data_IF_576184023075
#
_entry.id   IF_576184023075
#
_cell.length_a   1.000
_cell.length_b   1.000
_cell.length_c   1.000
_cell.angle_alpha   90.00
_cell.angle_beta   90.00
_cell.angle_gamma   90.00
#
_symmetry.space_group_name_H-M   'P 1'
#
loop_
_entity.id
_entity.type
_entity.pdbx_description
1 polymer ?
#
# COMPACT_ATOMS: atom_id res chain seq x y z
N UNK A 1 7.28 -6.46 -60.13
CA UNK A 1 7.56 -4.66 -59.25
C UNK A 1 7.83 -5.48 -58.10
N UNK A 2 8.66 -5.94 -57.32
CA UNK A 2 9.16 -6.18 -56.20
C UNK A 2 8.82 -4.63 -55.28
N UNK A 3 7.79 -4.72 -54.14
CA UNK A 3 7.80 -3.77 -53.61
C UNK A 3 9.05 -3.71 -52.78
N UNK A 4 10.04 -2.75 -52.44
CA UNK A 4 11.46 -2.71 -51.83
C UNK A 4 10.12 -1.82 -50.46
N UNK A 5 10.11 -2.50 -49.18
CA UNK A 5 9.96 -2.16 -48.06
C UNK A 5 11.01 -0.98 -48.00
N UNK A 6 11.02 0.12 -48.06
CA UNK A 6 11.65 0.73 -47.15
C UNK A 6 11.35 1.15 -45.92
N UNK A 7 12.26 0.25 -44.88
CA UNK A 7 12.10 0.44 -43.58
C UNK A 7 12.16 1.83 -43.16
N UNK A 8 11.59 2.38 -42.64
CA UNK A 8 12.04 4.02 -41.96
C UNK A 8 13.20 4.11 -41.22
N UNK A 9 14.33 4.92 -42.01
CA UNK A 9 15.57 4.82 -41.08
C UNK A 9 15.59 5.36 -39.80
N UNK A 10 14.28 6.45 -39.03
CA UNK A 10 14.14 6.43 -38.03
C UNK A 10 13.97 4.92 -37.15
N UNK A 11 13.22 4.00 -37.80
CA UNK A 11 12.90 2.46 -37.11
C UNK A 11 14.03 1.97 -37.14
N UNK A 12 15.43 2.00 -38.10
CA UNK A 12 16.87 1.47 -37.41
C UNK A 12 17.56 1.92 -37.01
N UNK A 13 17.42 3.53 -36.95
CA UNK A 13 17.97 4.30 -36.04
C UNK A 13 17.38 3.43 -34.25
N UNK A 14 16.15 3.76 -34.23
CA UNK A 14 15.52 2.99 -32.41
C UNK A 14 16.03 1.33 -32.69
N UNK A 15 15.90 0.71 -33.32
CA UNK A 15 16.57 -0.69 -32.89
C UNK A 15 18.02 -0.03 -33.09
N UNK A 16 18.93 -0.16 -33.79
CA UNK A 16 20.66 0.09 -33.57
C UNK A 16 20.37 0.85 -31.90
N UNK A 17 19.80 1.86 -31.66
CA UNK A 17 20.04 2.60 -30.10
C UNK A 17 19.55 1.62 -29.25
N UNK A 18 18.67 0.82 -29.29
CA UNK A 18 17.98 -0.39 -28.44
C UNK A 18 19.17 -1.63 -28.21
N UNK A 19 19.62 -1.72 -28.97
CA UNK A 19 20.70 -2.69 -29.44
C UNK A 19 21.73 -2.15 -28.20
N UNK A 20 22.72 -0.82 -28.77
CA UNK A 20 23.11 -0.51 -27.82
C UNK A 20 23.38 -0.65 -26.23
N UNK A 21 22.20 -0.16 -26.16
CA UNK A 21 21.27 0.40 -24.29
C UNK A 21 21.69 -1.18 -23.97
N UNK A 22 21.11 -2.36 -24.77
CA UNK A 22 21.25 -3.53 -24.15
C UNK A 22 23.14 -4.00 -23.70
N UNK A 23 23.83 -3.73 -24.71
CA UNK A 23 25.20 -4.02 -24.76
C UNK A 23 25.63 -3.66 -23.51
N UNK A 24 25.19 -1.92 -23.12
CA UNK A 24 25.75 -1.02 -22.37
C UNK A 24 25.02 -1.20 -21.00
N UNK A 25 24.48 -2.10 -21.23
CA UNK A 25 23.36 -2.14 -19.52
C UNK A 25 24.64 -2.29 -18.43
N UNK A 26 25.36 -3.81 -18.48
CA UNK A 26 26.41 -3.66 -17.05
C UNK A 26 27.06 -2.56 -16.70
N UNK A 27 27.32 -1.59 -17.57
CA UNK A 27 28.00 -0.45 -17.13
C UNK A 27 27.56 1.15 -16.85
N UNK A 28 25.73 1.31 -16.99
CA UNK A 28 25.05 1.73 -16.60
C UNK A 28 24.00 2.02 -15.48
N UNK A 29 23.88 0.63 -15.03
CA UNK A 29 23.20 -0.10 -13.87
C UNK A 29 23.72 -0.15 -12.82
N UNK A 30 23.88 0.44 -11.71
CA UNK A 30 24.32 0.04 -10.36
C UNK A 30 24.20 -1.74 -9.87
N UNK A 31 24.50 -1.96 -9.39
CA UNK A 31 24.51 -3.27 -8.48
C UNK A 31 23.74 -3.27 -7.64
N UNK A 32 22.21 -4.07 -7.39
CA UNK A 32 21.46 -4.52 -5.84
C UNK A 32 21.77 -3.72 -5.15
N UNK A 33 22.72 -3.76 -4.59
CA UNK A 33 23.33 -3.90 -3.16
C UNK A 33 23.63 -2.53 -3.00
N UNK A 34 23.74 -1.67 -4.19
CA UNK A 34 24.42 -0.42 -4.08
C UNK A 34 23.62 0.90 -4.21
N UNK A 35 22.24 0.43 -4.20
CA UNK A 35 20.73 1.13 -4.24
C UNK A 35 20.72 1.74 -2.81
N UNK A 36 20.95 2.43 -2.71
CA UNK A 36 20.22 3.25 -0.99
C UNK A 36 19.45 3.83 -1.06
N UNK A 37 17.94 3.16 -0.46
CA UNK A 37 16.93 4.01 -0.41
C UNK A 37 16.97 5.50 0.88
N UNK A 38 16.88 6.14 -0.02
CA UNK A 38 16.86 7.78 0.57
C UNK A 38 15.97 7.80 1.30
N UNK A 39 15.88 7.38 2.43
CA UNK A 39 14.54 7.38 3.35
C UNK A 39 14.56 8.42 4.32
N UNK A 40 13.26 9.31 4.38
CA UNK A 40 13.27 10.32 5.44
C UNK A 40 13.58 9.31 6.48
N UNK A 41 14.45 10.66 7.65
CA UNK A 41 14.86 10.39 8.69
C UNK A 41 14.10 10.04 9.91
N UNK A 42 13.52 8.83 10.31
CA UNK A 42 12.52 8.51 11.23
C UNK A 42 14.05 7.63 12.51
N UNK A 43 12.95 7.53 13.62
CA UNK A 43 13.40 6.73 15.03
C UNK A 43 12.46 5.37 15.01
N UNK A 44 12.89 4.54 15.45
CA UNK A 44 12.54 3.17 16.15
C UNK A 44 12.10 3.57 17.58
N UNK A 45 10.33 4.21 17.77
CA UNK A 45 10.36 4.49 19.18
C UNK A 45 9.60 3.12 19.72
N UNK A 46 8.88 2.27 18.96
CA UNK A 46 8.73 1.37 20.05
C UNK A 46 8.61 -0.13 18.83
N UNK A 47 8.65 -1.08 19.36
CA UNK A 47 8.85 -2.80 18.84
C UNK A 47 8.32 -3.64 19.65
N UNK A 48 7.38 -4.65 19.21
CA UNK A 48 6.44 -5.44 19.40
C UNK A 48 6.83 -6.46 18.55
N UNK A 49 7.31 -8.09 18.98
CA UNK A 49 7.60 -8.92 18.22
C UNK A 49 8.56 -8.39 17.14
N UNK A 50 8.27 -8.64 15.66
CA UNK A 50 8.66 -8.25 14.68
C UNK A 50 8.04 -7.29 14.06
N UNK A 51 7.08 -6.31 14.35
CA UNK A 51 6.34 -5.33 14.24
C UNK A 51 6.81 -4.27 15.05
N UNK A 52 7.19 -3.08 14.67
CA UNK A 52 8.12 -1.53 14.36
C UNK A 52 7.05 -0.74 14.94
N UNK A 53 7.16 0.56 15.17
CA UNK A 53 6.38 2.08 15.10
C UNK A 53 7.69 2.88 15.13
N UNK A 54 7.81 3.33 13.60
CA UNK A 54 8.73 4.66 13.42
C UNK A 54 8.12 6.04 13.58
N UNK A 55 8.70 6.79 14.06
CA UNK A 55 8.62 8.40 13.99
C UNK A 55 9.14 9.19 13.50
N UNK A 56 8.76 10.16 11.92
CA UNK A 56 9.76 9.89 11.14
C UNK A 56 9.78 12.08 11.99
N UNK A 57 11.17 12.37 11.84
CA UNK A 57 11.64 13.78 12.80
C UNK A 57 10.90 14.70 11.32
N UNK A 58 10.05 15.71 12.55
CA UNK A 58 9.43 16.96 11.86
C UNK A 58 10.47 17.40 11.03
N UNK A 59 10.13 18.17 10.03
CA UNK A 59 10.63 19.19 9.50
C UNK A 59 10.13 20.49 9.08
N UNK A 60 9.22 21.29 9.50
CA UNK A 60 8.69 22.55 9.65
C UNK A 60 8.13 22.57 11.40
N UNK A 61 8.53 23.86 11.40
CA UNK A 61 8.49 24.24 12.53
C UNK A 61 7.01 24.77 13.70
N UNK A 62 5.85 25.19 12.33
CA UNK A 62 4.43 24.70 13.07
C UNK A 62 3.97 23.22 12.54
N UNK A 63 3.28 22.53 13.75
CA UNK A 63 3.09 21.14 13.77
C UNK A 63 1.53 20.94 13.97
N UNK A 64 0.93 19.96 13.23
CA UNK A 64 -0.64 19.88 13.52
C UNK A 64 -0.49 19.35 14.71
N UNK A 65 -1.60 19.26 15.65
CA UNK A 65 -1.31 18.34 16.84
C UNK A 65 -1.76 17.13 17.24
N UNK A 66 -2.38 17.01 16.18
CA UNK A 66 -3.41 15.38 15.93
C UNK A 66 -2.07 14.30 15.44
N UNK A 67 -1.65 13.53 15.72
CA UNK A 67 -0.53 12.80 14.89
C UNK A 67 -1.19 11.42 14.24
N UNK A 68 -0.35 11.67 13.02
CA UNK A 68 -0.78 10.61 11.73
C UNK A 68 -0.23 9.14 11.95
N UNK A 69 -1.13 8.26 12.22
CA UNK A 69 -0.16 6.73 12.11
C UNK A 69 -0.27 6.23 10.76
N UNK A 70 0.29 5.71 10.05
CA UNK A 70 -0.48 5.29 8.49
C UNK A 70 0.16 3.34 9.04
N UNK A 71 -1.00 2.88 9.28
CA UNK A 71 -0.63 1.26 8.32
C UNK A 71 -0.71 1.00 7.14
N UNK A 72 0.56 0.36 7.09
CA UNK A 72 0.69 0.08 5.78
C UNK A 72 0.08 -1.65 5.45
N UNK A 73 -0.03 -1.47 4.20
CA UNK A 73 -0.13 -3.24 3.69
C UNK A 73 0.58 -4.41 4.23
N UNK A 74 0.04 -5.14 4.59
CA UNK A 74 1.08 -6.62 4.46
C UNK A 74 1.51 -7.39 3.54
N UNK A 75 1.32 -6.37 2.07
CA UNK A 75 1.78 -7.04 0.76
C UNK A 75 3.65 -5.72 0.78
N UNK A 76 4.27 -6.41 0.12
CA UNK A 76 5.71 -5.68 0.38
C UNK A 76 5.99 -4.81 1.05
N UNK A 77 6.97 -3.98 1.06
CA UNK A 77 7.43 -3.22 2.24
C UNK A 77 6.42 -1.16 2.64
N UNK A 78 6.67 -0.70 3.61
CA UNK A 78 5.94 0.44 3.82
C UNK A 78 6.62 1.07 3.02
N UNK A 79 8.03 1.31 2.46
CA UNK A 79 8.83 1.92 2.25
C UNK A 79 8.59 2.28 0.69
N UNK A 80 7.53 2.02 -0.08
CA UNK A 80 7.36 2.59 -1.49
C UNK A 80 6.85 3.91 -1.18
N UNK A 81 6.39 4.20 0.11
CA UNK A 81 6.05 5.62 0.45
C UNK A 81 6.40 6.49 0.86
N UNK A 82 8.04 6.08 0.93
CA UNK A 82 9.68 7.05 1.16
C UNK A 82 10.48 6.97 0.32
N UNK A 83 10.18 5.83 -1.46
CA UNK A 83 11.47 5.36 -2.29
C UNK A 83 12.24 6.35 -2.64
N UNK A 84 11.84 7.33 -2.99
CA UNK A 84 12.83 9.20 -3.20
C UNK A 84 11.99 10.24 -2.49
N UNK A 85 12.78 11.41 -2.43
CA UNK A 85 12.74 12.38 -1.79
C UNK A 85 11.77 12.71 -2.75
N UNK A 86 11.76 13.01 -3.93
CA UNK A 86 10.88 13.51 -4.35
C UNK A 86 9.40 13.12 -5.15
N UNK A 87 9.53 11.96 -4.39
CA UNK A 87 8.28 11.08 -4.75
C UNK A 87 7.54 10.82 -3.17
N UNK A 88 8.40 11.33 -1.70
CA UNK A 88 7.99 10.54 -0.67
C UNK A 88 6.32 11.00 -0.09
N UNK A 89 5.43 9.82 -0.09
CA UNK A 89 4.52 10.70 0.95
C UNK A 89 4.65 10.82 2.05
N UNK A 90 5.97 10.12 2.62
CA UNK A 90 5.67 10.80 4.31
C UNK A 90 6.62 12.21 3.87
N UNK A 91 7.40 12.38 3.39
CA UNK A 91 7.94 13.39 3.06
C UNK A 91 7.06 15.17 2.66
N UNK A 92 6.17 14.73 2.32
CA UNK A 92 5.27 15.55 1.85
C UNK A 92 4.44 15.89 2.56
N UNK A 93 3.97 15.15 3.34
CA UNK A 93 2.83 15.23 4.31
C UNK A 93 3.79 15.57 5.99
N UNK A 94 5.05 15.70 5.89
CA UNK A 94 5.42 15.72 6.85
C UNK A 94 6.24 17.48 6.20
N UNK A 95 6.29 18.44 4.82
CA UNK A 95 6.67 19.49 4.73
C UNK A 95 4.80 20.28 4.77
N UNK A 96 3.73 19.36 4.97
CA UNK A 96 2.39 19.95 5.72
C UNK A 96 2.29 20.63 6.92
N UNK A 97 3.32 19.69 7.65
CA UNK A 97 3.05 20.17 9.08
C UNK A 97 2.52 18.85 9.94
N UNK A 98 2.49 17.85 9.43
CA UNK A 98 2.02 16.60 10.26
C UNK A 98 3.02 15.89 11.05
N UNK A 99 2.66 15.38 11.78
CA UNK A 99 3.31 14.81 12.61
C UNK A 99 3.05 13.10 12.33
N UNK A 100 4.05 12.62 11.79
CA UNK A 100 4.05 10.82 11.39
C UNK A 100 4.48 9.34 11.77
N UNK A 101 3.71 8.87 11.99
CA UNK A 101 4.45 7.56 12.85
C UNK A 101 4.05 6.12 11.38
N UNK A 102 4.58 5.84 11.70
CA UNK A 102 4.74 4.33 10.48
C UNK A 102 4.52 3.11 11.01
N UNK A 103 3.51 2.04 11.22
CA UNK A 103 3.34 0.98 10.78
C UNK A 103 4.18 0.07 9.99
N UNK A 104 5.55 -0.75 10.29
CA UNK A 104 6.13 -1.41 9.52
C UNK A 104 5.32 -3.21 10.81
N UNK A 105 5.07 -3.79 9.69
CA UNK A 105 4.25 -5.38 10.12
C UNK A 105 5.47 -6.10 10.32
N UNK A 106 7.39 -5.51 9.96
CA UNK A 106 8.53 -6.80 10.04
C UNK A 106 7.99 -8.31 9.42
N UNK A 107 9.16 -8.97 9.49
CA UNK A 107 8.64 -10.31 8.45
C UNK A 107 8.40 -11.52 9.36
N UNK A 108 7.03 -11.98 9.46
CA UNK A 108 6.69 -12.70 9.85
C UNK A 108 7.53 -14.25 9.72
N UNK A 109 7.99 -15.37 10.31
CA UNK A 109 8.24 -16.65 10.62
C UNK A 109 7.19 -17.28 10.67
N UNK A 110 8.36 -18.97 10.63
CA UNK A 110 7.16 -20.04 10.51
C UNK A 110 6.20 -20.10 11.50
N UNK A 111 6.85 -19.71 12.74
CA UNK A 111 6.02 -19.79 14.31
C UNK A 111 4.65 -19.04 14.22
N UNK A 112 4.58 -18.09 13.42
CA UNK A 112 3.66 -16.59 13.44
C UNK A 112 2.59 -16.86 12.35
N UNK A 113 2.03 -18.72 11.88
CA UNK A 113 1.79 -18.91 11.05
C UNK A 113 -0.29 -18.78 11.79
N UNK A 114 0.08 -18.51 13.35
CA UNK A 114 -1.12 -18.73 13.91
C UNK A 114 -2.03 -17.33 14.34
N UNK A 115 -0.88 -16.30 13.47
CA UNK A 115 -1.72 -14.81 13.80
C UNK A 115 -2.57 -14.49 12.98
N UNK A 116 -3.70 -13.95 13.44
CA UNK A 116 -5.13 -13.67 12.82
C UNK A 116 -5.36 -12.23 12.50
N UNK A 117 -6.68 -11.56 12.20
CA UNK A 117 -7.06 -10.63 12.37
C UNK A 117 -6.91 -9.89 13.58
N UNK A 118 -7.33 -10.50 14.85
CA UNK A 118 -7.45 -10.07 16.67
C UNK A 118 -5.88 -9.80 16.30
N UNK A 119 -4.85 -10.63 16.36
CA UNK A 119 -3.70 -9.97 16.76
C UNK A 119 -3.20 -8.63 16.01
N UNK A 120 -3.78 -8.52 14.68
CA UNK A 120 -3.19 -7.28 14.08
C UNK A 120 -3.72 -6.52 14.07
N UNK A 121 -5.28 -6.49 14.62
CA UNK A 121 -6.33 -5.31 14.71
C UNK A 121 -5.95 -4.41 16.56
N UNK A 122 -6.08 -5.88 17.10
CA UNK A 122 -6.37 -5.41 18.83
C UNK A 122 -5.09 -5.75 19.36
N UNK A 123 -4.03 -6.53 18.72
CA UNK A 123 -2.71 -6.86 19.69
C UNK A 123 -1.71 -5.55 19.51
N UNK A 124 -1.34 -5.64 17.81
CA UNK A 124 -0.12 -4.74 17.03
C UNK A 124 -0.85 -3.43 16.99
N UNK A 125 -1.79 -3.06 16.42
CA UNK A 125 -2.45 -1.64 15.99
C UNK A 125 -3.05 -1.15 16.91
N UNK A 126 -3.73 -1.74 17.57
CA UNK A 126 -4.36 -0.81 19.49
C UNK A 126 -3.13 -0.74 19.58
N UNK A 127 -1.96 -1.61 20.38
CA UNK A 127 -1.00 -0.91 21.46
C UNK A 127 -0.28 -0.07 20.20
N UNK A 128 0.04 0.25 19.18
CA UNK A 128 0.75 1.25 18.57
C UNK A 128 -0.10 2.42 18.85
N UNK A 129 -1.26 2.32 18.51
CA UNK A 129 -2.44 3.82 18.77
C UNK A 129 -2.36 4.35 20.27
N UNK A 130 -2.25 3.28 21.31
CA UNK A 130 -2.43 3.85 22.66
C UNK A 130 -1.04 4.19 23.04
N UNK A 131 0.23 4.10 22.39
CA UNK A 131 1.76 4.40 22.95
C UNK A 131 1.22 5.59 22.30
N UNK A 132 1.45 5.91 21.08
CA UNK A 132 1.13 7.29 20.28
C UNK A 132 0.27 8.40 21.22
N UNK A 133 -1.17 7.93 21.20
CA UNK A 133 -2.30 8.80 22.78
C UNK A 133 -0.92 9.20 23.72
N UNK A 134 -0.57 8.24 24.65
CA UNK A 134 0.31 8.12 25.67
C UNK A 134 1.54 9.28 25.34
N UNK A 135 2.00 8.79 24.22
CA UNK A 135 3.55 10.06 23.91
C UNK A 135 3.11 11.31 23.34
N UNK A 136 2.07 11.59 22.89
CA UNK A 136 1.65 12.82 22.12
C UNK A 136 0.35 13.12 23.21
N UNK A 137 0.01 12.60 24.54
CA UNK A 137 -0.72 13.04 25.19
C UNK A 137 -2.14 13.76 24.62
N UNK A 138 -2.34 12.48 23.65
CA UNK A 138 -3.65 12.75 22.77
C UNK A 138 -4.99 11.95 23.08
N UNK A 139 -5.95 12.32 23.21
CA UNK A 139 -7.37 11.03 23.52
C UNK A 139 -7.27 10.34 21.91
N UNK A 140 -7.25 10.95 21.06
CA UNK A 140 -7.36 10.38 19.38
C UNK A 140 -6.13 10.76 18.78
N UNK A 141 -5.92 9.58 17.46
CA UNK A 141 -4.73 9.68 16.37
C UNK A 141 -5.59 9.87 15.30
N UNK A 142 -4.90 10.40 14.37
CA UNK A 142 -5.51 10.40 12.87
C UNK A 142 -4.79 9.28 12.49
N UNK A 143 -5.30 7.94 11.56
CA UNK A 143 -5.51 6.62 11.17
C UNK A 143 -5.12 6.63 9.69
N UNK A 144 -4.27 6.41 8.81
CA UNK A 144 -4.63 6.21 7.48
C UNK A 144 -3.91 4.44 7.33
N UNK A 145 -4.77 4.53 6.46
CA UNK A 145 -4.68 2.45 5.92
C UNK A 145 -4.25 2.82 4.40
N UNK A 146 -2.96 1.84 4.17
CA UNK A 146 -2.81 1.71 2.42
C UNK A 146 -3.05 0.23 2.72
N UNK A 147 -3.91 0.44 1.20
CA UNK A 147 -4.66 -0.99 1.10
C UNK A 147 -4.94 -2.41 1.78
N UNK A 148 -4.59 -3.66 2.44
CA UNK A 148 -4.31 -4.63 3.08
C UNK A 148 -4.42 -3.81 4.75
N UNK A 149 -3.43 -2.75 4.83
CA UNK A 149 -3.56 -2.03 6.11
C UNK A 149 -4.86 -1.26 6.01
N UNK A 150 -5.56 -0.64 4.97
CA UNK A 150 -6.59 -0.50 5.14
C UNK A 150 -8.21 -0.68 5.81
N UNK A 151 -8.24 -1.99 5.58
CA UNK A 151 -8.99 -3.32 6.09
C UNK A 151 -8.56 -3.54 7.40
N UNK A 152 -7.50 -3.47 7.64
CA UNK A 152 -6.88 -3.72 9.27
C UNK A 152 -7.49 -2.87 9.88
N UNK A 153 -7.08 -1.09 9.17
CA UNK A 153 -7.54 0.23 9.88
C UNK A 153 -9.04 0.27 9.96
N UNK A 154 -9.78 -0.58 8.82
CA UNK A 154 -11.14 -0.17 9.15
C UNK A 154 -11.80 -0.83 10.20
N UNK A 155 -11.21 -2.37 10.44
CA UNK A 155 -11.40 -2.69 11.35
C UNK A 155 -11.33 -2.20 12.76
N UNK A 156 -10.15 -1.93 12.98
CA UNK A 156 -9.69 -0.99 13.97
C UNK A 156 -10.76 0.37 14.28
N UNK A 157 -10.84 1.42 13.62
CA UNK A 157 -11.72 2.33 13.39
C UNK A 157 -13.40 1.78 13.45
N UNK A 158 -13.29 0.72 13.34
CA UNK A 158 -15.01 0.09 13.21
C UNK A 158 -15.13 -0.27 15.03
N UNK A 159 -14.20 -0.96 15.80
CA UNK A 159 -14.52 -1.76 17.28
C UNK A 159 -13.67 -0.59 18.34
N UNK A 160 -12.99 0.66 17.68
CA UNK A 160 -12.44 1.17 18.91
C UNK A 160 -12.31 2.83 17.79
N UNK A 161 -13.76 2.93 17.41
CA UNK A 161 -14.08 4.14 17.33
C UNK A 161 -13.56 5.93 18.34
N UNK A 162 -13.67 5.47 19.73
CA UNK A 162 -13.09 6.34 20.62
C UNK A 162 -11.38 6.93 20.54
N UNK A 163 -10.85 5.39 19.93
CA UNK A 163 -9.74 6.33 19.39
C UNK A 163 -9.09 7.31 18.42
N UNK A 164 -9.90 7.10 17.35
CA UNK A 164 -9.56 7.70 15.80
C UNK A 164 -10.55 8.83 15.54
N UNK A 165 -9.64 9.68 15.41
CA UNK A 165 -10.06 11.28 15.56
C UNK A 165 -10.34 11.42 14.03
N UNK A 166 -9.89 10.79 12.90
CA UNK A 166 -9.73 11.30 11.65
C UNK A 166 -9.58 9.71 11.00
N UNK A 167 -10.05 9.58 9.75
CA UNK A 167 -10.08 8.07 9.36
C UNK A 167 -9.76 8.55 7.70
N UNK A 168 -8.33 7.95 7.05
CA UNK A 168 -7.88 8.08 5.91
C UNK A 168 -8.37 6.25 5.33
N UNK A 169 -8.68 6.08 4.08
CA UNK A 169 -8.80 5.17 3.16
C UNK A 169 -8.24 4.91 2.12
N UNK A 170 -6.50 4.51 1.83
CA UNK A 170 -5.81 4.87 0.16
C UNK A 170 -6.41 3.22 -0.08
N UNK A 171 -7.15 3.50 -1.28
CA UNK A 171 -7.01 1.83 -2.26
C UNK A 171 -7.64 0.69 -1.07
N UNK A 172 -8.36 1.15 -0.89
CA UNK A 172 -8.95 -0.03 0.77
C UNK A 172 -9.66 -1.27 0.16
N UNK A 173 -9.61 -2.62 0.74
CA UNK A 173 -9.97 -3.92 -0.13
C UNK A 173 -11.17 -4.27 0.93
N UNK A 174 -12.83 -4.14 0.19
CA UNK A 174 -13.88 -3.74 1.16
C UNK A 174 -14.65 -4.68 0.76
N UNK A 175 -14.91 -4.90 -0.88
CA UNK A 175 -16.30 -5.56 -1.08
C UNK A 175 -15.47 -6.12 -1.76
N UNK A 176 -15.07 -7.65 -1.33
CA UNK A 176 -14.13 -8.40 -2.63
C UNK A 176 -14.73 -8.89 -3.60
N UNK A 177 -16.27 -9.01 -3.41
CA UNK A 177 -17.68 -9.69 -4.56
C UNK A 177 -17.67 -8.66 -5.75
N UNK A 178 -17.22 -7.45 -5.44
CA UNK A 178 -17.37 -6.23 -6.81
C UNK A 178 -15.56 -6.39 -7.36
N UNK A 179 -14.95 -6.77 -6.62
CA UNK A 179 -13.42 -6.79 -7.61
C UNK A 179 -13.42 -7.29 -8.42
N UNK A 180 -12.90 -6.81 -9.88
CA UNK A 180 -13.08 -7.34 -10.72
C UNK A 180 -11.49 -7.46 -11.27
N UNK A 181 -10.63 -7.71 -10.73
CA UNK A 181 -9.01 -7.47 -10.69
C UNK A 181 -9.34 -9.37 -10.97
N UNK A 182 -7.76 -9.44 -11.85
CA UNK A 182 -7.64 -11.11 -11.94
C UNK A 182 -7.27 -11.66 -10.39
N UNK A 183 -6.25 -11.02 -9.32
CA UNK A 183 -6.48 -11.21 -7.97
C UNK A 183 -7.48 -11.54 -7.54
N UNK A 184 -8.40 -10.75 -7.25
CA UNK A 184 -9.61 -11.21 -6.89
C UNK A 184 -10.46 -12.26 -7.39
N UNK A 185 -10.48 -12.76 -8.69
CA UNK A 185 -11.17 -14.39 -9.35
C UNK A 185 -10.00 -14.92 -8.27
N UNK A 186 -8.50 -15.28 -8.60
CA UNK A 186 -8.05 -16.10 -8.18
C UNK A 186 -8.13 -16.21 -6.41
N UNK A 187 -8.45 -15.20 -5.67
CA UNK A 187 -8.19 -15.64 -3.81
C UNK A 187 -10.03 -15.98 -3.96
N UNK A 188 -11.24 -15.90 -4.69
CA UNK A 188 -12.60 -16.20 -4.64
C UNK A 188 -12.21 -17.84 -5.17
N UNK A 189 -11.62 -17.99 -5.55
CA UNK A 189 -11.81 -19.59 -6.18
C UNK A 189 -10.40 -20.94 -5.45
N UNK A 190 -9.86 -19.80 -4.45
CA UNK A 190 -8.86 -20.46 -3.63
C UNK A 190 -9.17 -21.91 -2.86
N UNK A 191 -8.45 -22.65 -2.77
CA UNK A 191 -8.53 -23.46 -1.14
C UNK A 191 -7.47 -23.09 -0.24
N UNK A 192 -7.73 -21.84 0.12
CA UNK A 192 -7.20 -21.11 1.11
C UNK A 192 -6.96 -22.11 2.66
N UNK A 193 -7.70 -23.29 2.83
CA UNK A 193 -7.53 -23.90 3.88
C UNK A 193 -6.65 -25.25 4.07
N UNK A 194 -6.58 -25.42 2.22
CA UNK A 194 -5.44 -26.56 2.02
C UNK A 194 -3.90 -25.43 2.14
N UNK A 195 -4.45 -24.52 1.70
CA UNK A 195 -2.93 -23.49 1.34
C UNK A 195 -2.46 -23.88 2.48
N UNK A 196 -2.95 -23.14 3.54
CA UNK A 196 -2.44 -22.46 4.74
C UNK A 196 -2.29 -24.15 5.84
N UNK A 197 -2.98 -25.27 5.79
CA UNK A 197 -2.93 -26.55 6.70
C UNK A 197 -1.38 -27.38 6.02
N UNK A 198 -1.14 -27.11 4.48
CA UNK A 198 0.19 -27.84 3.68
C UNK A 198 1.69 -26.18 4.22
N UNK A 199 1.43 -25.19 3.85
CA UNK A 199 2.56 -23.95 3.63
C UNK A 199 2.55 -23.41 4.84
N UNK A 200 1.98 -23.43 5.50
CA UNK A 200 1.72 -22.60 6.95
C UNK A 200 1.15 -21.17 6.32
N UNK A 201 2.45 -20.33 6.58
CA UNK A 201 2.35 -19.06 6.20
C UNK A 201 2.06 -18.82 3.97
N UNK A 202 1.02 -17.78 3.55
CA UNK A 202 1.58 -17.53 2.32
C UNK A 202 2.76 -17.25 2.12
N UNK A 203 3.55 -17.57 1.38
CA UNK A 203 4.88 -17.68 0.63
C UNK A 203 5.17 -16.08 -0.28
N UNK A 204 6.01 -15.23 0.02
CA UNK A 204 6.22 -14.60 -1.17
C UNK A 204 6.02 -14.34 -2.42
N UNK A 205 6.56 -15.92 -3.13
CA UNK A 205 6.83 -16.61 -4.40
C UNK A 205 5.15 -16.63 -5.18
N UNK A 206 4.22 -17.03 -3.70
CA UNK A 206 2.77 -16.70 -3.99
C UNK A 206 2.29 -15.49 -4.80
N UNK A 207 3.26 -13.91 -3.92
CA UNK A 207 2.62 -12.89 -4.30
C UNK A 207 3.24 -12.50 -5.83
N UNK A 208 4.53 -12.84 -5.58
CA UNK A 208 5.58 -12.92 -7.08
C UNK A 208 4.24 -13.53 -8.56
N UNK A 209 4.12 -14.58 -8.22
CA UNK A 209 3.38 -15.42 -9.23
C UNK A 209 1.83 -14.18 -9.44
N UNK A 210 0.90 -13.72 -8.44
CA UNK A 210 -0.35 -12.96 -8.20
C UNK A 210 0.03 -11.87 -9.25
N UNK A 211 1.69 -10.89 -8.52
CA UNK A 211 1.53 -9.67 -9.28
C UNK A 211 2.18 -9.80 -11.17
N UNK A 212 2.99 -10.91 -11.01
CA UNK A 212 3.41 -11.27 -13.02
C UNK A 212 1.79 -11.03 -13.60
N UNK A 213 1.00 -12.01 -13.09
CA UNK A 213 -0.38 -12.45 -14.14
C UNK A 213 -1.01 -10.87 -14.25
N UNK A 214 -0.72 -9.84 -13.39
CA UNK A 214 -2.22 -8.76 -12.92
C UNK A 214 -2.09 -8.09 -14.50
N UNK A 215 -0.63 -7.85 -15.22
CA UNK A 215 -0.72 -7.53 -16.55
C UNK A 215 0.62 -8.22 -17.25
N UNK A 216 0.48 -9.16 -17.87
CA UNK A 216 1.44 -10.12 -18.05
C UNK A 216 2.40 -9.69 -19.14
N UNK A 217 1.50 -8.30 -19.80
CA UNK A 217 2.47 -7.76 -20.87
C UNK A 217 3.03 -6.91 -20.81
N UNK A 218 2.36 -5.75 -19.76
CA UNK A 218 3.32 -4.31 -19.15
C UNK A 218 4.26 -4.70 -18.51
N UNK A 219 4.07 -5.89 -17.16
CA UNK A 219 4.94 -5.87 -16.11
C UNK A 219 5.96 -6.64 -16.82
N UNK A 220 6.05 -7.96 -17.93
CA UNK A 220 6.80 -8.41 -18.66
C UNK A 220 7.53 -7.30 -19.67
N UNK A 221 7.10 -8.06 -21.13
CA UNK A 221 7.94 -7.18 -22.09
C UNK A 221 8.22 -6.09 -22.38
N UNK A 222 6.81 -4.84 -22.04
CA UNK A 222 6.65 -3.49 -21.97
C UNK A 222 7.72 -2.97 -21.38
N UNK A 223 7.96 -3.48 -20.10
CA UNK A 223 8.46 -2.99 -18.57
C UNK A 223 9.72 -3.27 -19.27
N UNK A 224 10.59 -3.82 -19.56
CA UNK A 224 11.84 -4.40 -19.67
C UNK A 224 11.89 -3.24 -21.29
N UNK A 225 11.56 -3.62 -21.97
CA UNK A 225 11.77 -2.66 -23.41
C UNK A 225 11.73 -0.70 -23.21
N UNK A 226 10.94 -0.67 -21.99
CA UNK A 226 11.12 0.43 -21.75
C UNK A 226 12.02 0.84 -21.12
N UNK A 227 12.83 0.08 -20.13
CA UNK A 227 13.95 -0.22 -19.24
C UNK A 227 14.88 0.41 -20.34
N UNK A 228 15.36 -0.67 -21.43
CA UNK A 228 16.70 -0.66 -22.41
C UNK A 228 15.96 0.66 -23.12
N UNK A 229 14.83 1.43 -23.40
CA UNK A 229 14.65 2.53 -24.19
C UNK A 229 15.46 3.88 -23.69
N UNK A 230 15.68 3.71 -22.12
CA UNK A 230 15.43 5.00 -21.17
C UNK A 230 16.85 4.84 -20.51
N UNK A 231 17.90 3.86 -20.44
CA UNK A 231 18.52 3.32 -19.72
C UNK A 231 20.00 4.28 -19.54
N UNK A 232 19.98 5.84 -20.70
CA UNK A 232 20.91 6.31 -20.77
C UNK A 232 20.43 7.45 -19.75
N UNK A 233 19.03 7.55 -19.19
CA UNK A 233 18.67 8.32 -17.92
C UNK A 233 18.79 8.20 -16.54
N UNK A 234 19.66 8.33 -15.94
CA UNK A 234 20.16 7.79 -14.50
C UNK A 234 19.04 8.35 -13.67
N UNK A 235 18.23 9.13 -13.50
CA UNK A 235 16.95 9.63 -12.78
C UNK A 235 15.75 8.15 -12.81
N UNK A 236 15.77 8.32 -14.48
CA UNK A 236 14.93 6.86 -14.89
C UNK A 236 14.99 5.64 -13.96
N UNK A 237 16.36 5.07 -14.46
CA UNK A 237 17.34 3.89 -14.23
C UNK A 237 17.01 3.71 -12.44
N UNK A 238 17.86 4.91 -11.90
CA UNK A 238 17.28 4.58 -10.42
C UNK A 238 16.08 4.48 -10.12
N UNK A 239 15.24 5.26 -10.20
CA UNK A 239 13.67 5.18 -10.46
C UNK A 239 13.16 3.53 -9.95
N UNK A 240 13.64 2.89 -11.39
CA UNK A 240 13.02 1.71 -11.75
C UNK A 240 13.62 0.94 -10.78
N UNK A 241 15.21 0.81 -10.27
CA UNK A 241 15.78 -0.08 -9.67
C UNK A 241 15.24 -0.04 -8.16
N UNK A 242 14.99 1.02 -7.76
CA UNK A 242 14.42 1.23 -6.55
C UNK A 242 12.75 0.47 -6.37
N UNK A 243 11.86 0.68 -7.10
CA UNK A 243 10.53 0.00 -7.45
C UNK A 243 10.79 -1.92 -7.56
N UNK A 244 12.04 -1.97 -8.29
CA UNK A 244 12.70 -3.45 -8.28
C UNK A 244 12.61 -4.22 -7.29
N UNK A 245 13.71 -3.42 -6.61
CA UNK A 245 13.78 -3.62 -4.95
C UNK A 245 12.87 -3.68 -4.18
N UNK A 246 12.10 -2.81 -4.38
CA UNK A 246 10.72 -3.16 -3.50
C UNK A 246 9.85 -3.96 -3.40
N UNK A 247 9.55 -4.39 -4.85
CA UNK A 247 8.81 -5.57 -5.43
C UNK A 247 9.59 -6.84 -4.93
N UNK A 248 10.76 -7.03 -4.91
CA UNK A 248 11.58 -7.65 -4.36
C UNK A 248 11.54 -8.21 -2.81
N UNK A 249 11.13 -7.38 -2.03
CA UNK A 249 11.06 -7.19 -0.65
C UNK A 249 9.75 -7.38 -0.19
N UNK A 250 9.29 -8.98 -0.29
CA UNK A 250 7.93 -8.88 -0.29
C UNK A 250 7.85 -10.58 1.17
N UNK A 251 7.46 -9.71 2.60
CA UNK A 251 7.36 -10.65 3.35
C UNK A 251 6.35 -11.80 3.65
N UNK A 252 6.34 -12.68 3.65
CA UNK A 252 5.38 -13.85 4.24
C UNK A 252 4.34 -13.03 4.82
N UNK A 253 2.93 -13.42 4.12
CA UNK A 253 1.57 -13.31 5.67
C UNK A 253 1.59 -14.41 6.32
N UNK A 254 1.15 -14.42 7.50
CA UNK A 254 0.82 -15.33 8.66
C UNK A 254 -0.40 -16.26 7.95
N UNK A 255 -0.30 -17.48 8.53
CA UNK A 255 -1.16 -18.26 7.67
C UNK A 255 -2.73 -18.17 7.97
N UNK A 256 -3.10 -18.57 9.30
CA UNK A 256 -4.83 -17.88 9.86
C UNK A 256 -5.11 -16.36 9.42
N UNK A 257 -4.20 -15.57 9.62
CA UNK A 257 -4.68 -13.69 9.01
C UNK A 257 -4.70 -13.62 7.74
N UNK A 258 -4.21 -14.88 6.87
CA UNK A 258 -4.34 -14.84 5.22
C UNK A 258 -5.56 -15.32 5.21
N UNK A 259 -5.87 -16.69 5.69
CA UNK A 259 -7.17 -17.87 5.77
C UNK A 259 -8.40 -16.62 5.85
N UNK A 260 -8.40 -16.13 7.16
CA UNK A 260 -9.08 -15.02 7.37
C UNK A 260 -9.68 -13.63 6.21
N UNK A 261 -8.90 -13.55 5.71
CA UNK A 261 -8.61 -12.30 4.79
C UNK A 261 -9.32 -12.90 3.75
N UNK A 262 -8.89 -14.09 3.13
CA UNK A 262 -9.53 -14.72 1.98
C UNK A 262 -11.16 -15.61 1.90
N UNK A 263 -11.33 -15.96 2.93
CA UNK A 263 -12.59 -16.37 3.73
C UNK A 263 -13.42 -14.77 4.07
N UNK A 264 -13.18 -14.16 4.57
CA UNK A 264 -14.07 -13.00 5.32
C UNK A 264 -14.35 -12.06 4.16
N UNK A 265 -13.14 -11.59 3.67
CA UNK A 265 -13.35 -10.37 2.44
C UNK A 265 -13.79 -10.83 0.73
N UNK A 266 -12.53 -12.16 0.46
CA UNK A 266 -13.06 -12.23 -1.00
C UNK A 266 -14.38 -13.09 -0.95
N UNK A 267 -14.22 -14.21 -0.30
CA UNK A 267 -15.02 -15.75 -0.67
C UNK A 267 -16.65 -15.54 -0.04
N UNK A 268 -16.52 -14.91 1.20
CA UNK A 268 -17.96 -14.80 1.88
C UNK A 268 -18.24 -13.09 2.17
N UNK A 269 -17.53 -12.06 1.97
CA UNK A 269 -17.41 -10.53 1.78
C UNK A 269 -17.80 -10.35 3.12
N UNK A 270 -17.76 -10.76 4.16
CA UNK A 270 -18.39 -10.46 5.24
C UNK A 270 -17.85 -9.12 6.28
N UNK A 271 -17.57 -8.14 5.56
CA UNK A 271 -17.18 -7.10 6.31
C UNK A 271 -17.56 -6.06 5.50
N UNK A 272 -18.19 -5.42 4.48
CA UNK A 272 -19.30 -5.05 4.25
C UNK A 272 -20.56 -5.49 4.05
N UNK A 273 -20.76 -6.45 4.50
CA UNK A 273 -22.58 -6.88 4.98
C UNK A 273 -22.34 -6.51 6.69
N UNK A 274 -21.50 -6.31 7.07
CA UNK A 274 -21.57 -6.06 8.81
C UNK A 274 -22.05 -7.44 9.53
N UNK A 275 -21.01 -8.41 9.01
CA UNK A 275 -20.94 -9.80 9.44
C UNK A 275 -19.72 -10.24 10.12
N UNK A 276 -18.65 -9.70 9.44
CA UNK A 276 -17.29 -10.10 10.36
C UNK A 276 -16.54 -9.73 11.24
N UNK A 277 -16.15 -10.49 12.30
CA UNK A 277 -15.89 -10.79 13.57
C UNK A 277 -14.38 -10.99 14.20
N UNK A 278 -14.29 -10.32 15.00
CA UNK A 278 -12.95 -10.30 15.15
C UNK A 278 -13.21 -10.81 16.83
N UNK A 279 -12.40 -11.45 17.24
CA UNK A 279 -12.23 -12.10 18.80
C UNK A 279 -14.20 -11.80 19.55
N UNK A 280 -14.90 -12.24 18.88
CA UNK A 280 -16.42 -12.50 18.80
C UNK A 280 -16.93 -11.35 19.31
N UNK A 281 -16.31 -10.16 18.41
CA UNK A 281 -16.41 -8.22 18.29
C UNK A 281 -17.06 -8.11 16.63
N UNK A 282 -18.55 -8.29 16.38
CA UNK A 282 -18.37 -7.92 15.32
C UNK A 282 -17.94 -6.19 14.26
N UNK A 283 -17.63 -6.50 13.38
CA UNK A 283 -16.79 -5.26 12.92
C UNK A 283 -18.15 -4.57 11.92
N UNK A 284 -18.35 -3.29 13.24
CA UNK A 284 -19.90 -2.69 12.14
C UNK A 284 -19.32 -1.84 11.46
N UNK A 285 -19.34 -1.18 10.38
CA UNK A 285 -19.09 -0.13 9.39
C UNK A 285 -20.09 0.82 9.92
N UNK A 286 -20.99 1.06 10.41
CA UNK A 286 -21.79 2.15 11.02
C UNK A 286 -21.08 2.72 12.21
N UNK A 287 -20.37 2.07 12.95
CA UNK A 287 -19.52 2.70 13.88
C UNK A 287 -18.79 3.24 13.82
N UNK A 288 -17.94 3.44 12.70
CA UNK A 288 -17.25 4.22 12.09
C UNK A 288 -17.73 6.10 11.69
N UNK A 289 -18.01 6.47 12.60
CA UNK A 289 -18.89 7.74 12.84
C UNK A 289 -17.53 9.15 12.63
N UNK A 290 -16.87 8.95 12.82
CA UNK A 290 -15.55 9.84 12.59
C UNK A 290 -15.34 11.03 11.15
N UNK A 291 -14.75 11.75 10.91
CA UNK A 291 -14.51 12.21 9.69
C UNK A 291 -13.90 10.89 8.67
N UNK A 292 -14.02 10.86 7.79
CA UNK A 292 -13.16 9.82 6.69
C UNK A 292 -12.88 10.53 5.06
N UNK A 293 -12.10 9.85 5.03
CA UNK A 293 -11.35 10.75 3.33
C UNK A 293 -11.09 9.03 2.64
N UNK A 294 -12.09 8.96 1.72
CA UNK A 294 -11.52 7.69 0.98
C UNK A 294 -10.86 7.65 -0.56
N UNK A 295 -9.73 7.86 -0.62
CA UNK A 295 -8.79 7.87 -1.82
C UNK A 295 -9.15 6.33 -2.98
N UNK A 296 -9.51 6.57 -3.93
CA UNK A 296 -9.71 5.33 -5.09
C UNK A 296 -8.61 5.76 -6.31
N UNK A 297 -8.49 4.74 -6.56
CA UNK A 297 -7.36 4.90 -8.41
C UNK A 297 -8.15 4.30 -9.27
N UNK A 298 -8.49 4.88 -10.27
CA UNK A 298 -9.46 4.40 -11.31
C UNK A 298 -8.47 3.36 -12.29
N UNK A 299 -7.59 3.77 -12.26
CA UNK A 299 -6.59 2.47 -13.45
C UNK A 299 -5.76 1.75 -12.60
N UNK A 300 -6.35 1.25 -11.26
CA UNK A 300 -6.03 0.39 -10.30
C UNK A 300 -6.02 -1.04 -10.48
N UNK A 301 -5.37 -1.95 -10.68
CA UNK A 301 -5.68 -3.04 -11.64
C UNK A 301 -5.22 -4.16 -10.32
N UNK A 302 -4.93 -3.67 -9.20
CA UNK A 302 -4.71 -4.45 -7.70
C UNK A 302 -6.10 -4.72 -7.20
N UNK A 303 -6.57 -3.47 -6.92
CA UNK A 303 -7.94 -3.11 -6.23
C UNK A 303 -8.50 -2.43 -6.92
N UNK A 304 -9.98 -3.14 -6.92
CA UNK A 304 -10.85 -1.83 -8.34
C UNK A 304 -11.14 -1.22 -7.44
N UNK A 305 -11.43 0.00 -8.26
CA UNK A 305 -12.44 1.05 -7.75
C UNK A 305 -13.59 0.28 -7.00
N UNK A 306 -14.50 -0.82 -7.63
CA UNK A 306 -15.64 -0.97 -7.29
C UNK A 306 -15.66 -2.01 -5.82
N UNK A 307 -14.46 -2.46 -5.52
CA UNK A 307 -14.02 -2.94 -4.30
C UNK A 307 -13.75 -1.82 -3.13
N UNK A 308 -13.27 -0.65 -3.33
CA UNK A 308 -12.75 0.68 -2.60
C UNK A 308 -14.04 1.35 -2.03
N UNK A 309 -14.46 1.95 -3.19
CA UNK A 309 -15.95 3.09 -3.06
C UNK A 309 -16.79 2.67 -2.34
N UNK A 310 -17.59 1.15 -2.41
CA UNK A 310 -18.45 1.36 -0.95
C UNK A 310 -18.38 1.51 0.47
N UNK A 311 -16.61 1.48 0.76
CA UNK A 311 -16.52 1.90 2.32
C UNK A 311 -17.46 3.30 2.57
N UNK A 312 -17.44 4.03 1.56
CA UNK A 312 -18.21 5.41 1.69
C UNK A 312 -19.51 5.49 2.03
N UNK A 313 -19.76 4.56 1.45
CA UNK A 313 -21.43 4.68 1.92
C UNK A 313 -22.09 3.51 3.10
N UNK A 314 -20.97 2.84 3.23
CA UNK A 314 -21.35 1.67 4.72
C UNK A 314 -21.03 2.27 5.72
N UNK A 315 -20.38 3.25 5.55
CA UNK A 315 -20.09 3.91 7.32
C UNK A 315 -21.32 4.64 8.20
N UNK A 316 -21.17 5.19 8.70
CA UNK A 316 -22.15 5.83 9.66
C UNK A 316 -21.66 7.28 9.60
N UNK A 317 -20.32 7.61 9.34
CA UNK A 317 -19.90 9.12 9.14
C UNK A 317 -20.75 10.10 8.43
N UNK A 318 -21.45 11.28 9.04
CA UNK A 318 -21.53 12.56 8.21
C UNK A 318 -20.75 13.08 7.93
N UNK A 319 -19.23 13.29 7.88
CA UNK A 319 -18.71 13.74 7.40
C UNK A 319 -17.13 12.68 6.70
N UNK A 320 -17.86 12.37 5.59
CA UNK A 320 -16.93 11.66 4.53
C UNK A 320 -16.83 12.32 3.26
N UNK A 321 -15.60 11.92 2.43
CA UNK A 321 -15.22 12.53 1.27
C UNK A 321 -14.74 11.20 0.68
N UNK A 322 -15.02 11.00 -0.66
CA UNK A 322 -14.64 10.17 -1.37
C UNK A 322 -14.00 10.97 -2.87
N UNK A 323 -12.73 10.34 -2.89
CA UNK A 323 -12.00 11.19 -3.85
C UNK A 323 -11.37 9.91 -4.96
N UNK A 324 -11.63 10.03 -6.07
CA UNK A 324 -11.18 9.19 -7.40
C UNK A 324 -9.99 9.91 -7.93
N UNK A 325 -8.69 9.33 -8.16
CA UNK A 325 -7.85 9.90 -8.92
C UNK A 325 -7.40 8.73 -10.43
N UNK A 326 -6.91 9.60 -11.33
CA UNK A 326 -6.66 8.69 -12.76
C UNK A 326 -5.39 8.20 -12.84
N UNK A 327 -5.25 7.39 -12.27
CA UNK A 327 -3.78 6.86 -11.62
C UNK A 327 -3.87 5.44 -11.28
N UNK A 328 -3.04 4.43 -11.08
CA UNK A 328 -3.20 3.51 -10.61
C UNK A 328 -2.59 2.92 -9.07
N UNK A 329 -2.69 1.87 -8.44
CA UNK A 329 -2.42 1.19 -7.19
C UNK A 329 -1.46 2.16 -6.43
N UNK A 330 -0.02 1.86 -6.97
CA UNK A 330 1.20 2.60 -6.48
C UNK A 330 1.42 4.25 -6.96
N UNK A 331 1.01 4.00 -8.33
CA UNK A 331 0.51 5.24 -8.33
C UNK A 331 -0.19 6.38 -7.85
N UNK A 332 -1.05 6.31 -7.08
CA UNK A 332 -1.60 6.98 -6.12
C UNK A 332 -1.01 7.05 -4.75
N UNK A 333 0.35 6.83 -4.57
CA UNK A 333 1.31 6.85 -3.14
C UNK A 333 3.08 7.68 -3.89
N UNK A 334 3.40 6.77 -5.07
CA UNK A 334 4.71 6.81 -5.54
C UNK A 334 4.71 7.48 -6.59
N UNK A 335 3.78 8.78 -7.09
CA UNK A 335 3.55 9.29 -8.45
C UNK A 335 3.76 11.01 -8.38
N UNK A 336 4.04 11.39 -9.19
CA UNK A 336 3.40 12.95 -9.46
C UNK A 336 2.50 13.67 -9.34
N UNK A 337 1.49 12.92 -10.08
CA UNK A 337 0.33 13.12 -9.65
C UNK A 337 -0.28 12.53 -8.25
N UNK A 338 0.74 11.82 -7.15
CA UNK A 338 0.69 12.01 -5.96
C UNK A 338 1.04 13.12 -5.51
N UNK A 339 1.64 14.01 -5.63
CA UNK A 339 2.99 14.68 -5.29
C UNK A 339 2.05 16.08 -5.36
N UNK A 340 1.28 16.53 -6.55
CA UNK A 340 1.31 17.36 -6.82
C UNK A 340 -0.76 17.66 -6.67
N UNK A 341 -1.20 16.70 -6.35
CA UNK A 341 -2.67 16.37 -6.19
C UNK A 341 -3.40 15.83 -5.11
N UNK A 342 -3.13 14.17 -5.26
CA UNK A 342 -3.35 13.26 -4.11
C UNK A 342 -2.96 13.98 -2.24
N UNK A 343 -1.72 14.37 -2.50
CA UNK A 343 -1.39 14.49 -1.03
C UNK A 343 -1.68 15.93 -0.73
N UNK A 344 -1.47 16.85 -1.68
CA UNK A 344 -2.13 18.26 -1.33
C UNK A 344 -3.74 18.70 -1.09
N UNK A 345 -4.93 17.50 -1.50
CA UNK A 345 -6.06 17.30 -1.31
C UNK A 345 -6.09 16.65 0.33
N UNK A 346 -5.25 15.82 0.20
CA UNK A 346 -5.61 14.85 1.70
C UNK A 346 -5.24 15.35 2.92
N UNK A 347 -4.11 16.61 2.22
CA UNK A 347 -3.31 17.00 3.92
C UNK A 347 -4.09 18.60 3.78
N UNK A 348 -4.75 19.35 2.82
CA UNK A 348 -5.77 20.38 3.08
C UNK A 348 -7.28 19.47 3.75
N UNK A 349 -7.67 18.41 3.75
CA UNK A 349 -8.58 17.67 4.63
C UNK A 349 -8.30 17.62 5.67
N UNK A 350 -6.95 16.76 5.78
CA UNK A 350 -6.76 16.47 7.55
C UNK A 350 -6.45 17.85 8.06
N UNK A 351 -5.78 18.79 7.65
CA UNK A 351 -5.41 19.99 8.34
C UNK A 351 -6.40 20.86 8.88
N UNK A 352 -7.58 20.98 8.23
CA UNK A 352 -8.88 21.10 8.58
C UNK A 352 -9.51 20.34 9.80
N UNK A 353 -8.94 19.57 10.55
CA UNK A 353 -9.59 18.19 11.36
C UNK A 353 -8.34 18.02 12.52
N UNK A 354 -7.06 18.13 12.24
CA UNK A 354 -6.03 18.22 13.02
C UNK A 354 -5.51 19.35 14.37
#
# INVERSE_FOLDING_TARGET
>A
MQSESKIDPKIIEEILKFGKNVIEAPKLVSAPDEISLEVTPHELVQQMDKTRLLHYKPITEKQHKTPLLISYALINRFHILDIQPEKSWVRNLLQQGFDIYMLDWGTPTSMDKYLDFDDYVNGYLDAYVEYIKNETSTDKISLQGYCTGATIATAYASLHPESVKNYIATAPVIDGWRDTTVISNLAKHMDVDKMVEIIGNMPPEFMYYAFSVLKPFEQGIEKYVNFFKNIENKKFVDSFLRVEKWLGDTPPIPGELFRQWIKDIYQENLLIQNKMHIEGQLVDLKKIDMPIFTQVAVGDHLVSPECSMPLHYAVGSEDKTLRMYPTGHVGMIASSLSQKKVLPELGQWLAERS
#
